data_IF_635363918869
#
_entry.id   IF_635363918869
#
_cell.length_a   1.000
_cell.length_b   1.000
_cell.length_c   1.000
_cell.angle_alpha   90.00
_cell.angle_beta   90.00
_cell.angle_gamma   90.00
#
_symmetry.space_group_name_H-M   'P 1'
#
loop_
_entity.id
_entity.type
_entity.pdbx_description
1 polymer ?
#
# COMPACT_ATOMS: atom_id res chain seq x y z
N UNK A 1 27.65 -13.19 -6.41
CA UNK A 1 26.91 -11.44 -6.09
C UNK A 1 25.21 -11.40 -6.10
N UNK A 2 24.74 -10.84 -5.00
CA UNK A 2 23.38 -11.40 -4.73
C UNK A 2 22.82 -9.76 -5.02
N UNK A 3 21.95 -9.92 -6.20
CA UNK A 3 21.13 -8.71 -7.04
C UNK A 3 19.92 -8.32 -6.13
N UNK A 4 20.22 -7.58 -4.99
CA UNK A 4 19.25 -6.98 -4.25
C UNK A 4 18.24 -6.66 -5.00
N UNK A 5 16.65 -7.03 -5.17
CA UNK A 5 16.14 -6.26 -6.12
C UNK A 5 15.49 -4.54 -5.37
N UNK A 6 16.19 -3.93 -6.46
CA UNK A 6 16.14 -2.35 -5.84
C UNK A 6 14.57 -2.50 -5.68
N UNK A 7 14.19 -1.95 -4.68
CA UNK A 7 13.07 -1.36 -4.28
C UNK A 7 12.79 -0.18 -5.16
N UNK A 8 12.45 0.05 -6.33
CA UNK A 8 11.94 0.85 -6.91
C UNK A 8 11.03 1.56 -6.32
N UNK A 9 11.02 2.68 -6.14
CA UNK A 9 9.57 3.91 -5.74
C UNK A 9 9.32 4.89 -6.73
N UNK A 10 7.95 5.04 -6.86
CA UNK A 10 7.47 6.44 -7.79
C UNK A 10 7.27 7.19 -6.96
N UNK A 11 6.82 8.50 -7.30
CA UNK A 11 5.50 9.24 -6.63
C UNK A 11 4.72 9.57 -6.22
N UNK A 12 4.55 9.95 -5.56
CA UNK A 12 2.46 10.14 -5.14
C UNK A 12 2.49 11.27 -6.76
N UNK A 13 1.35 10.64 -7.71
CA UNK A 13 0.92 12.14 -8.31
C UNK A 13 -0.09 13.32 -7.08
N UNK A 14 -0.86 12.69 -5.99
CA UNK A 14 -1.27 14.03 -4.91
C UNK A 14 -0.39 14.01 -4.36
N UNK A 15 0.35 13.98 -3.54
CA UNK A 15 1.24 14.14 -2.12
C UNK A 15 2.59 13.83 -2.49
N UNK A 16 3.94 14.02 -1.55
CA UNK A 16 5.28 14.48 -1.20
C UNK A 16 5.47 13.03 -1.00
N UNK A 17 4.13 11.68 -1.25
CA UNK A 17 4.87 10.47 -0.67
C UNK A 17 5.48 9.19 -1.48
N UNK A 18 5.91 8.22 -1.63
CA UNK A 18 6.15 7.25 -2.07
C UNK A 18 5.38 5.95 -2.14
N UNK A 19 5.53 5.68 -3.47
CA UNK A 19 4.60 3.81 -4.18
C UNK A 19 6.04 3.29 -4.23
N UNK A 20 5.39 1.84 -3.42
CA UNK A 20 6.59 1.00 -3.73
C UNK A 20 6.47 0.71 -5.29
N UNK A 21 7.39 -0.04 -5.65
CA UNK A 21 7.41 -0.36 -7.59
C UNK A 21 6.74 -1.45 -7.61
N UNK A 22 6.43 -2.36 -6.45
CA UNK A 22 5.48 -3.68 -6.45
C UNK A 22 4.29 -3.06 -6.57
N UNK A 23 4.11 -2.20 -6.14
CA UNK A 23 2.60 -1.47 -5.57
C UNK A 23 2.12 -1.04 -6.85
N UNK A 24 0.81 -1.48 -7.29
CA UNK A 24 0.03 -1.21 -8.72
C UNK A 24 -1.17 -0.35 -8.68
N UNK A 25 -1.11 0.38 -7.25
CA UNK A 25 -2.10 1.16 -6.94
C UNK A 25 -1.13 2.60 -7.77
N UNK A 26 -2.22 3.79 -7.87
CA UNK A 26 -1.47 5.09 -8.94
C UNK A 26 -0.79 5.95 -7.67
N UNK A 27 -1.78 5.54 -6.81
CA UNK A 27 -1.49 6.65 -5.22
C UNK A 27 -0.61 5.90 -4.12
N UNK A 28 -0.22 6.62 -3.45
CA UNK A 28 0.28 6.12 -2.37
C UNK A 28 -0.78 5.29 -0.86
N UNK A 29 0.05 4.66 -0.48
CA UNK A 29 -0.95 4.64 1.03
C UNK A 29 -1.79 4.93 1.54
N UNK A 30 -1.21 6.83 2.19
CA UNK A 30 -1.83 7.68 2.74
C UNK A 30 -2.79 8.74 1.74
N UNK A 31 -2.69 8.57 0.33
CA UNK A 31 -3.76 8.96 -0.58
C UNK A 31 -5.05 8.08 -0.94
N UNK A 32 -4.74 6.74 -0.64
CA UNK A 32 -5.84 5.67 -0.66
C UNK A 32 -6.54 5.89 0.49
N UNK A 33 -6.16 6.22 1.57
CA UNK A 33 -6.79 6.19 2.48
C UNK A 33 -7.06 5.01 3.72
N UNK A 34 -7.55 5.15 4.48
CA UNK A 34 -7.84 4.07 5.48
C UNK A 34 -8.60 3.07 5.25
N UNK A 35 -10.03 3.60 4.33
CA UNK A 35 -11.59 2.78 4.15
C UNK A 35 -10.77 1.89 2.66
N UNK A 36 -9.89 2.20 1.59
CA UNK A 36 -9.69 1.78 0.82
C UNK A 36 -8.55 0.70 1.11
N UNK A 37 -7.82 0.85 2.50
CA UNK A 37 -7.10 -0.05 2.92
C UNK A 37 -8.24 -1.51 3.42
N UNK A 38 -8.68 -0.87 4.29
CA UNK A 38 -9.81 -2.34 5.02
C UNK A 38 -10.47 -2.67 4.38
N UNK A 39 -10.86 -2.07 3.18
CA UNK A 39 -11.90 -2.56 2.24
C UNK A 39 -11.36 -3.63 1.48
N UNK A 40 -9.58 -3.15 0.82
CA UNK A 40 -9.27 -4.72 0.22
C UNK A 40 -8.08 -5.57 0.67
N UNK A 41 -8.72 -5.67 2.00
CA UNK A 41 -8.51 -6.69 2.85
C UNK A 41 -9.73 -7.43 3.66
N UNK A 42 -11.16 -7.54 3.24
CA UNK A 42 -12.07 -7.84 3.70
C UNK A 42 -13.22 -7.94 2.33
N UNK A 43 -13.19 -7.01 1.48
CA UNK A 43 -13.78 -6.93 -0.15
C UNK A 43 -12.94 -6.32 -0.96
N UNK A 44 -12.53 -7.42 -2.11
CA UNK A 44 -11.85 -6.91 -2.93
C UNK A 44 -12.68 -6.21 -4.39
N UNK A 45 -13.25 -4.85 -3.79
CA UNK A 45 -13.43 -4.07 -4.51
C UNK A 45 -12.18 -3.50 -5.49
N UNK A 46 -11.43 -3.50 -4.99
CA UNK A 46 -10.12 -2.93 -5.54
C UNK A 46 -8.97 -4.00 -6.04
N UNK A 47 -9.03 -3.81 -7.98
CA UNK A 47 -8.19 -5.08 -8.39
C UNK A 47 -7.11 -4.97 -8.74
N UNK A 48 -6.38 -3.95 -7.75
CA UNK A 48 -5.16 -3.57 -7.35
C UNK A 48 -4.41 -4.44 -5.70
N UNK A 49 -5.30 -4.68 -5.48
CA UNK A 49 -5.20 -5.36 -3.68
C UNK A 49 -4.93 -6.15 -4.00
N UNK A 50 -5.44 -7.09 -4.58
CA UNK A 50 -4.80 -8.75 -4.65
C UNK A 50 -4.06 -9.28 -5.59
N UNK A 51 -3.22 -7.82 -6.04
CA UNK A 51 -2.21 -7.80 -6.95
C UNK A 51 -0.77 -7.72 -6.11
N UNK A 52 -1.29 -6.90 -4.03
CA UNK A 52 0.01 -6.68 -3.94
C UNK A 52 0.98 -7.93 -3.59
N UNK A 53 1.87 -7.46 -3.15
CA UNK A 53 2.83 -8.76 -2.09
C UNK A 53 2.34 -8.38 -0.70
N UNK A 54 2.46 -9.90 -0.26
CA UNK A 54 1.69 -10.52 1.13
C UNK A 54 2.54 -9.30 2.47
N UNK A 55 3.44 -9.47 2.28
CA UNK A 55 4.47 -8.27 3.20
C UNK A 55 4.04 -6.86 3.12
N UNK A 56 3.81 -6.05 1.72
CA UNK A 56 3.16 -4.97 1.36
C UNK A 56 1.50 -4.95 2.08
N UNK A 57 0.66 -5.67 1.71
CA UNK A 57 -0.61 -5.81 2.08
C UNK A 57 -0.40 -5.75 3.87
N UNK A 58 0.23 -6.35 4.52
CA UNK A 58 0.70 -6.24 6.08
C UNK A 58 1.26 -5.16 6.75
N UNK A 59 2.37 -4.83 5.65
CA UNK A 59 2.68 -3.43 6.36
C UNK A 59 1.79 -2.45 6.38
N UNK A 60 0.91 -2.35 4.95
CA UNK A 60 -0.21 -1.46 5.12
C UNK A 60 -1.54 -1.92 6.37
N UNK A 61 -1.56 -3.07 6.58
CA UNK A 61 -2.15 -3.19 7.74
C UNK A 61 -2.11 -3.16 9.41
N UNK A 62 -0.83 -3.02 9.49
CA UNK A 62 -0.04 -2.52 10.74
C UNK A 62 -0.04 -1.09 10.28
N UNK A 63 0.15 -0.66 9.81
CA UNK A 63 -0.01 1.07 9.76
C UNK A 63 -1.15 1.38 9.70
N UNK A 64 -2.44 0.98 9.23
CA UNK A 64 -3.45 1.34 9.23
C UNK A 64 -4.40 1.03 10.50
N UNK A 65 -3.95 0.07 11.85
CA UNK A 65 -4.14 -0.64 12.62
C UNK A 65 -3.56 0.68 13.91
N UNK A 66 -2.14 0.91 13.81
CA UNK A 66 -1.25 1.72 14.58
C UNK A 66 -1.85 2.86 14.51
N UNK A 67 -2.07 3.80 13.36
CA UNK A 67 -2.69 5.48 13.30
C UNK A 67 -3.99 5.40 13.15
N UNK A 68 -5.17 4.58 13.16
CA UNK A 68 -6.40 4.59 12.79
C UNK A 68 -7.51 4.07 13.73
N UNK A 69 -6.72 3.18 14.22
CA UNK A 69 -7.34 2.20 15.37
C UNK A 69 -7.44 2.21 16.53
N UNK A 70 -6.94 3.87 16.84
CA UNK A 70 -6.65 4.62 18.55
C UNK A 70 -8.23 4.61 18.73
N UNK A 71 -8.58 4.22 20.08
CA UNK A 71 -9.96 4.82 20.15
C UNK A 71 -10.17 6.50 20.97
#
# INVERSE_FOLDING_TARGET
MANSPVLEHRPCPTCNGLIAGADPHRLCFECLGPEHAGDGLQYPSCNACPMLPQLSRRHRMEHFQAFYVSP
#
